data_IF_285919384864
#
_entry.id   IF_285919384864
#
_cell.length_a   1.000
_cell.length_b   1.000
_cell.length_c   1.000
_cell.angle_alpha   90.00
_cell.angle_beta   90.00
_cell.angle_gamma   90.00
#
_symmetry.space_group_name_H-M   'P 1'
#
loop_
_entity.id
_entity.type
_entity.pdbx_description
1 polymer ?
#
# COMPACT_ATOMS: atom_id res chain seq x y z
N UNK A 1 -10.03 -70.12 38.13
CA UNK A 1 -9.78 -69.53 36.63
C UNK A 1 -10.39 -69.22 35.35
N UNK A 2 -10.29 -67.44 35.40
CA UNK A 2 -10.60 -66.89 34.04
C UNK A 2 -10.68 -65.30 34.24
N UNK A 3 -10.00 -64.48 32.90
CA UNK A 3 -9.00 -63.16 33.03
C UNK A 3 -9.85 -62.12 32.80
N UNK A 4 -9.90 -60.79 33.67
CA UNK A 4 -10.41 -59.93 33.02
C UNK A 4 -9.66 -59.59 31.80
N UNK A 5 -10.27 -58.60 30.52
CA UNK A 5 -10.03 -58.08 29.30
C UNK A 5 -10.28 -56.39 29.74
N UNK A 6 -9.18 -55.83 29.48
CA UNK A 6 -8.82 -54.46 29.42
C UNK A 6 -8.74 -54.08 27.82
N UNK A 7 -9.34 -52.85 27.82
CA UNK A 7 -9.45 -52.43 25.85
C UNK A 7 -8.16 -51.31 26.49
N UNK A 8 -7.14 -51.45 25.62
CA UNK A 8 -6.39 -50.34 25.59
C UNK A 8 -6.89 -49.50 24.07
N UNK A 9 -7.23 -48.25 24.01
CA UNK A 9 -7.26 -46.80 23.48
C UNK A 9 -6.17 -46.43 22.76
N UNK A 10 -5.06 -46.72 21.63
CA UNK A 10 -4.17 -46.30 21.10
C UNK A 10 -4.93 -45.08 20.41
N UNK A 11 -3.82 -43.71 20.97
CA UNK A 11 -3.38 -42.55 20.24
C UNK A 11 -2.61 -42.71 19.16
N UNK A 12 -3.10 -42.28 17.98
CA UNK A 12 -2.18 -42.42 16.72
C UNK A 12 -1.80 -40.79 16.56
N UNK A 13 -0.30 -40.42 17.08
CA UNK A 13 0.32 -39.84 16.43
C UNK A 13 0.74 -39.56 14.90
N UNK A 14 0.62 -38.80 14.36
CA UNK A 14 0.46 -38.40 13.25
C UNK A 14 1.94 -37.11 12.89
N UNK A 15 2.98 -37.51 12.59
CA UNK A 15 4.01 -36.78 12.00
C UNK A 15 3.66 -35.72 11.55
N UNK A 16 4.12 -34.53 11.68
CA UNK A 16 3.93 -33.21 10.46
C UNK A 16 5.30 -32.99 9.85
N UNK A 17 5.38 -33.09 9.15
CA UNK A 17 6.33 -33.47 8.18
C UNK A 17 6.78 -31.77 7.36
N UNK A 18 7.39 -30.72 8.60
CA UNK A 18 8.11 -29.51 8.04
C UNK A 18 8.58 -29.57 7.01
N UNK A 19 8.41 -29.03 5.59
CA UNK A 19 8.80 -28.92 4.76
C UNK A 19 9.64 -27.69 4.61
N UNK A 20 11.26 -27.71 5.18
CA UNK A 20 12.42 -26.77 5.34
C UNK A 20 12.53 -26.40 3.70
N UNK A 21 11.65 -25.43 3.35
CA UNK A 21 12.85 -24.79 2.20
C UNK A 21 13.96 -24.39 1.88
N UNK A 22 14.66 -24.97 0.94
CA UNK A 22 15.97 -25.14 0.90
C UNK A 22 16.64 -23.69 0.04
N UNK A 23 17.39 -22.45 0.40
CA UNK A 23 17.70 -21.09 -0.24
C UNK A 23 17.82 -21.75 -1.54
N UNK A 24 16.94 -20.57 -2.39
CA UNK A 24 17.27 -20.48 -3.54
C UNK A 24 18.65 -20.11 -4.18
N UNK A 25 19.75 -20.52 -4.95
CA UNK A 25 20.70 -19.93 -5.48
C UNK A 25 20.98 -19.16 -6.22
N UNK A 26 21.74 -17.96 -5.51
CA UNK A 26 21.80 -16.37 -6.26
C UNK A 26 22.65 -16.84 -7.80
N UNK A 27 21.50 -16.73 -8.43
CA UNK A 27 22.80 -16.68 -9.96
C UNK A 27 21.87 -17.48 -11.04
N UNK A 28 20.67 -18.10 -10.87
CA UNK A 28 20.10 -19.01 -11.49
C UNK A 28 18.71 -18.13 -12.55
N UNK A 29 19.13 -18.18 -13.68
CA UNK A 29 17.95 -17.23 -14.43
C UNK A 29 17.05 -17.86 -15.34
N UNK A 30 15.67 -17.56 -14.38
CA UNK A 30 14.25 -18.37 -14.50
C UNK A 30 13.59 -17.80 -15.14
N UNK A 31 13.16 -18.12 -16.62
CA UNK A 31 11.86 -18.15 -17.26
C UNK A 31 10.83 -18.66 -16.78
N UNK A 32 9.91 -17.52 -16.48
CA UNK A 32 8.39 -18.00 -15.76
C UNK A 32 7.09 -17.18 -17.19
N UNK A 33 6.24 -17.32 -17.12
CA UNK A 33 5.12 -16.61 -17.38
C UNK A 33 4.94 -15.23 -16.22
N UNK A 34 4.47 -14.40 -16.56
CA UNK A 34 4.66 -13.21 -15.39
C UNK A 34 3.37 -13.51 -14.48
N UNK A 35 1.90 -14.50 -14.99
CA UNK A 35 1.06 -15.30 -13.99
C UNK A 35 1.47 -16.11 -13.11
N UNK A 36 2.34 -17.04 -13.66
CA UNK A 36 3.06 -17.99 -12.85
C UNK A 36 4.10 -17.35 -11.97
N UNK A 37 4.81 -16.12 -12.41
CA UNK A 37 5.76 -15.77 -11.24
C UNK A 37 5.14 -15.14 -10.25
N UNK A 38 3.73 -14.33 -10.66
CA UNK A 38 3.07 -14.04 -9.33
C UNK A 38 2.68 -14.86 -8.26
N UNK A 39 2.47 -16.17 -8.48
CA UNK A 39 1.67 -16.79 -7.69
C UNK A 39 3.35 -17.48 -7.08
N UNK A 40 4.13 -17.60 -6.99
CA UNK A 40 4.77 -18.16 -6.69
C UNK A 40 5.89 -16.66 -5.58
N UNK A 41 4.84 -15.66 -5.33
CA UNK A 41 5.35 -14.79 -3.94
C UNK A 41 4.95 -15.50 -3.08
N UNK A 42 6.00 -15.40 -2.47
CA UNK A 42 5.67 -15.54 -0.50
C UNK A 42 4.09 -14.63 -0.18
N UNK A 43 3.44 -15.14 0.10
CA UNK A 43 2.68 -14.37 1.24
C UNK A 43 2.87 -14.19 2.63
N UNK A 44 2.36 -12.95 3.45
CA UNK A 44 2.50 -12.40 4.75
C UNK A 44 1.34 -12.18 4.91
N UNK A 45 1.72 -12.13 6.23
CA UNK A 45 0.27 -11.48 7.00
C UNK A 45 0.78 -9.92 7.70
N UNK A 46 -0.16 -8.87 6.94
CA UNK A 46 -0.46 -7.56 7.32
C UNK A 46 0.38 -7.38 8.48
N UNK A 47 0.94 -6.39 8.95
CA UNK A 47 1.89 -5.94 10.04
C UNK A 47 1.39 -4.38 10.36
N UNK A 48 0.82 -3.66 11.65
CA UNK A 48 0.50 -2.64 11.88
C UNK A 48 1.39 -1.91 12.71
N UNK A 49 2.47 -3.03 13.45
CA UNK A 49 3.04 -2.51 14.23
C UNK A 49 4.40 -1.43 13.91
N UNK A 50 4.17 -0.02 14.60
CA UNK A 50 5.16 0.92 14.68
C UNK A 50 4.17 1.93 13.64
N UNK A 51 3.02 1.58 13.27
CA UNK A 51 2.46 2.57 12.31
C UNK A 51 1.89 3.81 13.38
N UNK A 52 2.57 5.30 12.52
CA UNK A 52 2.25 6.19 13.61
C UNK A 52 1.81 7.09 12.21
N UNK A 53 0.54 8.20 12.43
CA UNK A 53 0.31 8.56 11.19
C UNK A 53 1.32 10.24 10.94
N UNK A 54 2.04 10.49 11.85
CA UNK A 54 2.66 11.62 11.97
C UNK A 54 4.28 11.28 11.22
N UNK A 55 4.50 9.84 10.79
CA UNK A 55 5.68 9.59 9.95
C UNK A 55 5.28 10.00 8.21
N UNK A 56 4.01 9.88 7.93
CA UNK A 56 3.62 10.64 6.67
C UNK A 56 3.69 12.11 7.39
N UNK A 57 4.65 12.82 6.39
CA UNK A 57 4.64 14.03 6.54
C UNK A 57 3.85 14.62 4.69
N UNK A 58 3.35 15.66 5.58
CA UNK A 58 2.23 16.30 4.19
C UNK A 58 2.94 17.47 3.94
N UNK A 59 2.49 17.66 2.36
CA UNK A 59 2.90 19.36 1.98
C UNK A 59 4.61 19.90 2.08
N UNK A 60 5.41 18.50 2.04
CA UNK A 60 7.06 18.81 1.44
C UNK A 60 7.07 20.14 0.62
N UNK A 61 7.86 20.91 0.74
CA UNK A 61 8.77 21.77 -0.36
C UNK A 61 9.81 21.17 -0.32
N UNK A 62 9.85 20.31 -1.49
CA UNK A 62 10.71 19.08 -1.73
C UNK A 62 11.90 20.10 -2.31
N UNK A 63 11.87 20.79 -3.53
CA UNK A 63 12.63 21.86 -3.93
C UNK A 63 13.03 23.11 -3.53
N UNK A 64 12.57 23.44 -3.21
CA UNK A 64 12.41 24.85 -1.96
C UNK A 64 11.90 26.07 -2.62
N UNK A 65 11.25 25.62 -3.71
CA UNK A 65 10.70 27.20 -4.51
C UNK A 65 9.50 27.54 -4.18
N UNK A 66 8.97 26.86 -2.57
CA UNK A 66 7.41 27.77 -2.23
C UNK A 66 6.51 27.28 -2.60
N UNK A 67 6.09 26.28 -3.48
CA UNK A 67 5.67 25.31 -3.54
C UNK A 67 5.53 24.33 -2.86
N UNK A 68 4.48 23.78 -2.08
CA UNK A 68 4.61 22.20 -1.29
C UNK A 68 3.65 21.34 -2.47
N UNK A 69 3.91 20.16 -1.92
CA UNK A 69 3.22 19.27 -3.03
C UNK A 69 1.52 19.23 -3.20
N UNK A 70 0.90 19.76 -2.40
CA UNK A 70 -0.18 20.14 -2.37
C UNK A 70 -0.31 21.03 -3.64
N UNK A 71 0.07 22.41 -3.85
CA UNK A 71 -0.13 23.67 -5.10
C UNK A 71 0.73 23.11 -6.51
N UNK A 72 1.61 22.05 -5.80
CA UNK A 72 1.93 21.33 -6.96
C UNK A 72 1.06 20.32 -7.83
N UNK A 73 0.20 19.51 -7.19
CA UNK A 73 -0.69 18.59 -7.58
C UNK A 73 -1.78 19.21 -8.05
N UNK A 74 -2.64 20.80 -7.54
CA UNK A 74 -3.47 21.62 -7.97
C UNK A 74 -2.47 21.96 -8.87
N UNK A 75 -1.87 22.48 -9.57
CA UNK A 75 -1.17 23.64 -10.91
C UNK A 75 -1.21 22.22 -11.75
N UNK A 76 -0.66 20.55 -11.38
CA UNK A 76 -0.80 19.71 -12.53
C UNK A 76 -2.28 18.91 -12.82
N UNK A 77 -2.73 18.79 -12.17
CA UNK A 77 -4.28 18.22 -12.40
C UNK A 77 -5.50 19.14 -12.86
N UNK A 78 -4.93 20.68 -12.95
CA UNK A 78 -6.29 21.41 -13.02
C UNK A 78 -6.40 21.05 -14.86
N UNK A 79 -7.54 21.16 -14.97
CA UNK A 79 -8.19 21.33 -16.91
C UNK A 79 -7.86 22.30 -17.29
N UNK A 80 -8.40 23.55 -16.83
CA UNK A 80 -7.97 24.22 -17.12
C UNK A 80 -6.90 25.32 -16.17
N UNK A 81 -5.48 25.75 -16.83
CA UNK A 81 -4.79 26.43 -16.02
C UNK A 81 -4.92 27.38 -14.56
N UNK A 82 -4.05 27.17 -13.58
CA UNK A 82 -4.20 27.95 -12.80
C UNK A 82 -2.85 29.27 -12.88
N UNK A 83 -3.44 30.19 -12.18
CA UNK A 83 -2.43 31.09 -12.19
C UNK A 83 -1.46 31.30 -11.05
N UNK A 84 -0.12 31.50 -10.86
CA UNK A 84 0.89 31.26 -10.17
C UNK A 84 1.59 32.47 -9.69
N UNK A 85 1.27 33.16 -8.53
CA UNK A 85 1.94 34.47 -8.20
C UNK A 85 2.79 33.60 -7.13
N UNK A 86 3.19 35.23 -6.51
CA UNK A 86 4.34 34.81 -5.13
C UNK A 86 3.76 33.98 -4.10
N UNK A 87 4.81 33.10 -3.80
CA UNK A 87 5.08 32.19 -3.01
C UNK A 87 4.11 31.31 -2.93
N UNK A 88 3.89 30.72 -4.36
CA UNK A 88 3.17 29.70 -5.09
C UNK A 88 1.49 29.97 -5.13
N UNK A 89 1.41 31.18 -4.33
CA UNK A 89 -0.66 31.76 -4.61
C UNK A 89 -0.87 31.36 -5.99
N UNK A 90 -2.26 30.34 -5.95
CA UNK A 90 -2.88 30.10 -6.82
C UNK A 90 -4.02 31.08 -6.95
N UNK A 91 -4.42 31.07 -8.03
CA UNK A 91 -5.64 31.85 -8.78
C UNK A 91 -6.01 31.35 -9.69
N UNK A 92 -7.94 31.43 -9.69
CA UNK A 92 -8.31 30.57 -11.55
C UNK A 92 -7.78 29.11 -11.19
N UNK A 93 -8.19 28.90 -12.51
CA UNK A 93 -8.29 27.48 -12.93
C UNK A 93 -9.25 26.27 -12.71
N UNK A 94 -9.37 25.09 -13.02
CA UNK A 94 -10.63 24.27 -13.01
C UNK A 94 -10.42 22.90 -12.85
N UNK A 95 -11.16 21.87 -12.02
CA UNK A 95 -10.41 21.00 -11.87
C UNK A 95 -11.81 19.72 -11.90
N UNK A 96 -12.02 18.89 -12.47
CA UNK A 96 -12.69 17.80 -12.06
C UNK A 96 -12.41 16.95 -11.24
N UNK A 97 -13.55 16.66 -10.15
CA UNK A 97 -13.79 15.69 -8.85
C UNK A 97 -14.45 14.63 -9.29
N UNK A 98 -13.32 13.65 -9.90
CA UNK A 98 -14.15 11.65 -10.39
C UNK A 98 -14.81 11.26 -9.09
N UNK A 99 -14.75 11.72 -7.75
CA UNK A 99 -15.39 11.73 -6.94
C UNK A 99 -17.28 11.93 -6.43
N UNK A 100 -17.10 13.38 -7.06
CA UNK A 100 -18.65 13.71 -7.15
C UNK A 100 -18.79 14.07 -8.72
N UNK A 101 -18.48 13.62 -9.81
CA UNK A 101 -18.95 14.18 -11.01
C UNK A 101 -19.15 15.14 -11.77
N UNK A 102 -18.58 16.17 -11.28
CA UNK A 102 -18.62 18.03 -10.94
C UNK A 102 -17.13 18.58 -11.19
N UNK A 103 -17.08 20.00 -12.23
CA UNK A 103 -16.45 20.70 -12.12
C UNK A 103 -16.19 21.26 -10.79
N UNK A 104 -14.80 21.97 -10.22
CA UNK A 104 -14.66 22.64 -9.47
C UNK A 104 -13.64 24.06 -9.72
N UNK A 105 -14.32 25.14 -9.26
CA UNK A 105 -13.05 26.13 -9.80
C UNK A 105 -12.43 27.31 -8.75
N UNK A 106 -12.50 26.85 -7.27
CA UNK A 106 -11.75 27.03 -6.66
C UNK A 106 -10.62 26.03 -5.75
N UNK A 107 -9.61 26.14 -5.54
CA UNK A 107 -8.50 25.12 -4.68
C UNK A 107 -8.85 24.89 -3.44
N UNK A 108 -9.77 25.97 -3.01
CA UNK A 108 -9.83 25.35 -1.44
C UNK A 108 -11.09 24.18 -1.48
N UNK A 109 -11.64 23.95 -2.53
CA UNK A 109 -12.60 23.15 -2.27
C UNK A 109 -12.18 21.60 -2.93
N UNK A 110 -11.05 21.12 -2.58
CA UNK A 110 -9.84 20.33 -3.69
C UNK A 110 -9.41 19.81 -2.31
N UNK A 111 -9.34 18.54 -2.11
CA UNK A 111 -8.14 17.60 -1.26
C UNK A 111 -7.46 17.02 -2.01
N UNK A 112 -6.09 16.64 -1.77
CA UNK A 112 -5.28 15.67 -2.63
C UNK A 112 -5.14 14.46 -1.42
N UNK A 113 -5.86 13.42 -2.18
CA UNK A 113 -6.52 12.50 -0.85
C UNK A 113 -5.27 10.88 -1.59
N UNK A 114 -5.59 10.59 -0.74
CA UNK A 114 -4.63 8.87 -0.73
C UNK A 114 -5.74 7.87 -1.24
N UNK A 115 -5.39 7.49 -2.29
CA UNK A 115 -6.37 6.44 -3.04
C UNK A 115 -5.90 4.83 -2.51
N UNK A 116 -4.88 4.81 -1.61
CA UNK A 116 -4.85 4.08 -0.44
C UNK A 116 -4.47 4.88 0.83
N UNK A 117 -5.13 4.49 1.73
CA UNK A 117 -5.10 4.36 2.94
C UNK A 117 -3.70 4.67 3.66
N UNK A 118 -3.30 5.30 4.36
CA UNK A 118 -1.89 5.70 4.56
C UNK A 118 -1.42 4.38 6.07
N UNK A 119 -2.56 3.80 6.52
CA UNK A 119 -2.59 2.76 7.44
C UNK A 119 -2.37 1.44 6.34
N UNK A 120 -3.34 1.30 5.74
CA UNK A 120 -3.06 0.12 4.84
C UNK A 120 -1.46 0.32 4.05
N UNK A 121 -1.63 1.37 3.64
CA UNK A 121 0.58 1.43 3.03
C UNK A 121 1.33 0.47 3.57
N UNK A 122 0.73 1.38 4.95
CA UNK A 122 2.07 0.82 6.18
C UNK A 122 1.83 -1.03 6.30
N UNK A 123 0.78 -1.11 6.38
CA UNK A 123 0.43 -3.06 6.77
C UNK A 123 1.01 -3.44 6.00
N UNK A 124 0.80 -3.33 4.79
CA UNK A 124 1.23 -4.55 3.25
C UNK A 124 2.82 -3.97 3.10
N UNK A 125 3.75 -3.68 3.76
CA UNK A 125 4.71 -3.71 3.78
C UNK A 125 5.89 -4.49 3.67
#
# INVERSE_FOLDING_TARGET
MSAAAALITGLATVPATATTSEPKVAGEQFSFRLHEAVRELPLAQESRDGYVRTKFKHWVDQDKDGCDARREVLIAEAVEPVEVGARCALTGGRWWSRYDDRFLDQAGQLDVDHMVPLAEAWDSK
#
